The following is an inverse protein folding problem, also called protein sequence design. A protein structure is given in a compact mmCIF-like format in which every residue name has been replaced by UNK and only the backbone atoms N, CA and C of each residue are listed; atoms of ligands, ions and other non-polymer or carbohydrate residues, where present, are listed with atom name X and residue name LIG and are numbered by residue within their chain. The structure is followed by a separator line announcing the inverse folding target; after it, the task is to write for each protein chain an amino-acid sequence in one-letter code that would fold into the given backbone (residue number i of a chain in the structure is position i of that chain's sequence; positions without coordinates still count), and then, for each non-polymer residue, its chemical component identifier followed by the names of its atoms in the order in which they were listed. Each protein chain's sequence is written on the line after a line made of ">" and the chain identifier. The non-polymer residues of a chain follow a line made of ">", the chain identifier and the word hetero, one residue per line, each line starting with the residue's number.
data_IF_229204289157
#
_entry.id   IF_229204289157
#
_cell.length_a   1.000
_cell.length_b   1.000
_cell.length_c   1.000
_cell.angle_alpha   90.00
_cell.angle_beta   90.00
_cell.angle_gamma   90.00
#
_symmetry.space_group_name_H-M   'P 1'
#
loop_
_entity.id
_entity.type
_entity.pdbx_description
1 polymer ?
#
# COMPACT_ATOMS: atom_id res chain seq x y z
N UNK A 1 23.97 -26.51 6.70
CA UNK A 1 25.22 -25.15 7.85
C UNK A 1 24.80 -25.47 8.97
N UNK A 2 25.60 -25.82 9.98
CA UNK A 2 25.33 -25.27 11.42
C UNK A 2 25.28 -23.46 11.61
N UNK A 3 24.24 -23.34 12.69
CA UNK A 3 24.33 -21.91 12.94
C UNK A 3 25.05 -21.62 14.15
N UNK A 4 26.14 -20.93 13.68
CA UNK A 4 26.75 -20.41 14.54
C UNK A 4 26.69 -19.94 16.00
N UNK A 5 27.10 -20.05 17.38
CA UNK A 5 26.56 -19.68 18.46
C UNK A 5 26.00 -18.44 18.58
N UNK A 6 26.79 -17.72 18.05
CA UNK A 6 26.95 -15.74 17.67
C UNK A 6 25.10 -15.41 17.15
N UNK A 7 24.98 -16.16 15.73
CA UNK A 7 24.45 -16.01 15.63
C UNK A 7 22.73 -16.33 16.01
N UNK A 8 22.88 -17.57 16.80
CA UNK A 8 22.00 -18.24 17.65
C UNK A 8 21.38 -17.40 18.81
N UNK A 9 22.87 -16.55 19.25
CA UNK A 9 22.46 -15.73 20.35
C UNK A 9 22.19 -14.44 19.64
N UNK A 10 22.10 -13.99 18.30
CA UNK A 10 21.43 -12.60 18.10
C UNK A 10 19.63 -13.41 17.81
N UNK A 11 19.27 -14.13 16.85
CA UNK A 11 18.39 -14.36 16.90
C UNK A 11 17.35 -14.68 18.31
N UNK A 12 17.99 -15.50 19.32
CA UNK A 12 17.47 -14.95 21.15
C UNK A 12 17.05 -14.18 21.54
N UNK A 13 18.36 -12.72 21.36
CA UNK A 13 17.70 -11.49 22.00
C UNK A 13 17.18 -10.62 21.05
N UNK A 14 16.72 -11.23 19.71
CA UNK A 14 16.17 -10.66 19.12
C UNK A 14 14.17 -11.13 19.57
N UNK A 15 14.43 -12.48 19.23
CA UNK A 15 13.32 -13.17 19.98
C UNK A 15 12.16 -12.52 21.23
N UNK A 16 13.44 -12.26 22.00
CA UNK A 16 12.86 -11.47 23.43
C UNK A 16 12.80 -10.53 23.56
N UNK A 17 13.24 -9.81 22.85
CA UNK A 17 12.68 -8.07 22.56
C UNK A 17 11.71 -8.36 21.80
N UNK A 18 11.23 -9.06 20.47
CA UNK A 18 9.92 -8.94 20.15
C UNK A 18 9.07 -9.67 20.85
N UNK A 19 8.96 -10.79 21.69
CA UNK A 19 7.99 -11.34 22.27
C UNK A 19 7.61 -10.32 23.79
N UNK A 20 8.86 -9.52 23.92
CA UNK A 20 8.17 -8.76 25.41
C UNK A 20 7.85 -7.23 24.90
N UNK A 21 8.19 -6.82 23.63
CA UNK A 21 7.21 -5.91 22.78
C UNK A 21 6.01 -6.30 22.69
N UNK A 22 5.95 -7.33 22.13
CA UNK A 22 4.38 -7.88 21.83
C UNK A 22 3.63 -8.03 23.18
N UNK A 23 4.01 -8.50 24.01
CA UNK A 23 3.30 -8.98 25.44
C UNK A 23 2.87 -7.55 25.41
N UNK A 24 3.36 -6.43 25.64
CA UNK A 24 3.41 -4.93 26.27
C UNK A 24 2.37 -4.30 24.78
N UNK A 25 2.79 -4.45 23.87
CA UNK A 25 1.74 -3.83 23.06
C UNK A 25 0.66 -4.35 23.02
N UNK A 26 0.06 -5.90 23.40
CA UNK A 26 -1.12 -6.42 23.67
C UNK A 26 -1.86 -5.94 24.77
N UNK A 27 -0.93 -5.66 25.93
CA UNK A 27 -1.38 -4.61 27.31
C UNK A 27 -1.92 -3.53 26.94
N UNK A 28 -1.12 -2.89 26.15
CA UNK A 28 -1.62 -1.29 25.51
C UNK A 28 -2.66 -1.81 24.86
N UNK A 29 -2.98 -2.41 23.82
CA UNK A 29 -4.31 -2.23 22.66
C UNK A 29 -5.23 -3.07 23.63
N UNK A 30 -5.25 -3.08 24.50
CA UNK A 30 -6.78 -3.94 25.23
C UNK A 30 -7.08 -2.20 25.85
N UNK A 31 -6.37 -0.97 26.16
CA UNK A 31 -7.09 0.13 26.64
C UNK A 31 -7.18 0.87 25.22
N UNK A 32 -6.80 0.62 24.43
CA UNK A 32 -7.06 1.66 23.19
C UNK A 32 -8.13 0.99 22.43
N UNK A 33 -9.31 1.80 21.86
CA UNK A 33 -10.39 1.14 21.58
C UNK A 33 -10.10 0.91 19.87
N UNK A 34 -10.81 0.20 19.04
CA UNK A 34 -11.07 0.05 17.98
C UNK A 34 -11.76 0.65 16.79
N UNK A 35 -11.49 1.72 16.40
CA UNK A 35 -12.21 2.92 16.05
C UNK A 35 -12.79 2.71 14.84
N UNK A 36 -13.98 3.01 14.67
CA UNK A 36 -14.63 2.63 13.33
C UNK A 36 -13.96 3.46 12.13
N UNK A 37 -14.02 3.06 11.14
CA UNK A 37 -13.31 4.06 9.64
C UNK A 37 -14.14 5.55 9.84
N UNK A 38 -13.59 6.62 10.03
CA UNK A 38 -14.43 8.26 9.74
C UNK A 38 -15.49 8.04 8.34
N UNK A 39 -15.35 7.17 7.83
CA UNK A 39 -15.89 7.83 6.31
C UNK A 39 -16.03 5.87 5.47
N UNK A 40 -17.27 5.59 4.65
CA UNK A 40 -17.13 4.45 4.02
C UNK A 40 -17.89 4.31 2.58
N UNK A 41 -16.82 4.14 2.08
CA UNK A 41 -17.09 4.27 0.49
C UNK A 41 -18.08 3.76 0.26
N UNK A 42 -18.67 4.22 -1.35
CA UNK A 42 -19.84 3.36 -1.78
C UNK A 42 -19.44 3.08 -3.24
N UNK A 43 -18.94 1.92 -3.69
CA UNK A 43 -18.47 1.83 -4.83
C UNK A 43 -19.51 1.40 -6.13
N UNK A 44 -20.46 1.22 -5.55
CA UNK A 44 -22.21 0.80 -6.21
C UNK A 44 -22.56 2.03 -6.78
N UNK A 45 -21.95 2.94 -6.49
CA UNK A 45 -22.31 4.55 -6.79
C UNK A 45 -21.14 5.04 -8.44
N UNK A 46 -20.35 4.63 -8.37
CA UNK A 46 -18.75 5.13 -8.83
C UNK A 46 -19.13 4.82 -10.30
N UNK A 47 -18.76 5.89 -11.10
CA UNK A 47 -19.21 5.76 -12.81
C UNK A 47 -17.66 4.92 -13.14
N UNK A 48 -18.11 3.84 -14.36
CA UNK A 48 -16.93 3.51 -14.81
C UNK A 48 -16.33 4.33 -16.05
N UNK A 49 -16.97 5.54 -16.20
CA UNK A 49 -16.49 6.81 -17.13
C UNK A 49 -15.11 7.41 -16.25
N UNK A 50 -14.77 6.94 -15.07
CA UNK A 50 -13.96 8.10 -14.32
C UNK A 50 -12.80 7.27 -13.78
N UNK A 51 -11.99 7.87 -13.36
CA UNK A 51 -10.74 7.48 -12.26
C UNK A 51 -11.61 7.62 -11.11
N UNK A 52 -11.78 7.05 -9.86
CA UNK A 52 -12.37 6.73 -8.66
C UNK A 52 -11.81 5.94 -7.58
N UNK A 53 -11.34 6.61 -6.71
CA UNK A 53 -10.38 5.75 -5.80
C UNK A 53 -10.89 5.90 -4.02
N UNK A 54 -11.12 4.89 -3.25
CA UNK A 54 -11.07 5.09 -2.13
C UNK A 54 -10.13 4.50 -0.87
N UNK A 55 -9.28 5.12 0.10
CA UNK A 55 -8.42 4.85 0.81
C UNK A 55 -9.27 4.12 1.79
N UNK A 56 -9.27 2.41 1.87
CA UNK A 56 -9.51 1.32 3.07
C UNK A 56 -8.27 1.38 4.46
N UNK A 57 -6.91 2.23 3.95
CA UNK A 57 -6.27 2.44 5.28
C UNK A 57 -5.19 1.69 4.90
N UNK A 58 -3.92 1.97 5.41
CA UNK A 58 -2.88 1.33 5.26
C UNK A 58 -2.35 1.72 3.62
N UNK A 59 -1.81 0.64 2.90
CA UNK A 59 -1.97 0.52 1.31
C UNK A 59 -2.92 -0.11 0.61
N UNK A 60 -3.91 -0.43 1.63
CA UNK A 60 -5.46 -0.83 0.51
C UNK A 60 -5.73 -0.06 -0.11
N UNK A 61 -5.89 0.69 -1.37
CA UNK A 61 -7.11 1.21 -2.13
C UNK A 61 -7.47 0.35 -2.98
N UNK A 62 -8.90 1.25 -2.85
CA UNK A 62 -9.52 0.04 -3.97
C UNK A 62 -9.88 1.43 -5.08
N UNK A 63 -9.62 1.18 -6.33
CA UNK A 63 -9.61 1.77 -7.70
C UNK A 63 -10.80 1.57 -8.65
N UNK A 64 -11.42 2.43 -9.22
CA UNK A 64 -11.94 1.99 -10.41
C UNK A 64 -11.03 3.08 -10.90
N UNK A 65 -10.06 2.35 -12.21
CA UNK A 65 -10.08 3.30 -13.61
C UNK A 65 -10.42 3.08 -14.72
N UNK A 66 -11.51 3.66 -14.29
CA UNK A 66 -12.29 3.78 -16.14
C UNK A 66 -12.64 2.55 -16.21
N UNK A 67 -13.90 1.89 -15.21
CA UNK A 67 -13.84 0.55 -15.58
C UNK A 67 -13.05 -0.78 -15.09
N UNK A 68 -11.71 -0.55 -14.28
CA UNK A 68 -11.09 -1.51 -14.64
C UNK A 68 -10.73 -1.31 -12.80
N UNK A 69 -11.32 -2.55 -12.25
CA UNK A 69 -11.45 -2.59 -10.55
C UNK A 69 -10.44 -2.94 -10.29
N UNK A 70 -9.35 -2.51 -9.63
CA UNK A 70 -8.11 -2.63 -9.21
C UNK A 70 -7.79 -3.03 -7.50
N UNK A 71 -7.69 -3.43 -6.52
CA UNK A 71 -7.26 -3.34 -4.82
C UNK A 71 -5.54 -3.04 -4.76
N UNK A 72 -5.04 -2.42 -3.63
CA UNK A 72 -3.75 -2.48 -3.93
C UNK A 72 -3.60 -3.25 -2.64
N UNK A 73 -2.50 -3.79 -1.78
CA UNK A 73 -1.95 -4.27 -0.98
C UNK A 73 -2.74 -4.96 -0.37
N UNK A 74 -3.71 -5.63 0.01
CA UNK A 74 -4.75 -6.64 0.74
C UNK A 74 -4.30 -6.53 1.81
N UNK A 75 -4.91 -5.72 2.92
CA UNK A 75 -4.78 -5.89 4.48
C UNK A 75 -6.01 -5.80 5.33
N UNK A 76 -6.56 -6.38 4.92
CA UNK A 76 -7.91 -6.72 5.45
C UNK A 76 -8.32 -6.30 6.82
N UNK A 77 -7.10 -7.09 7.51
CA UNK A 77 -7.68 -7.96 8.72
C UNK A 77 -7.51 -6.82 9.85
N UNK A 78 -8.22 -7.23 11.64
CA UNK A 78 -7.82 -6.43 12.29
C UNK A 78 -6.57 -6.38 13.00
N UNK A 79 -5.55 -7.20 12.33
CA UNK A 79 -4.01 -7.85 12.60
C UNK A 79 -3.35 -8.36 11.48
N UNK A 80 -2.29 -7.73 11.04
CA UNK A 80 -1.30 -7.87 10.47
C UNK A 80 0.08 -8.73 11.08
N UNK A 81 0.96 -9.96 10.32
CA UNK A 81 2.07 -10.56 11.13
C UNK A 81 1.68 -11.90 10.72
N UNK A 82 3.03 -12.56 11.53
CA UNK A 82 3.14 -14.02 11.48
C UNK A 82 1.72 -15.07 12.18
N UNK A 83 1.42 -15.87 11.29
CA UNK A 83 0.46 -16.85 12.19
C UNK A 83 1.39 -17.73 12.66
N UNK A 84 0.59 -18.06 14.07
CA UNK A 84 1.54 -19.32 14.88
C UNK A 84 -0.11 -19.61 15.95
N UNK A 85 -0.30 -21.17 15.44
CA UNK A 85 -1.31 -21.71 16.40
C UNK A 85 -2.68 -20.96 16.05
N UNK A 86 -3.43 -20.78 15.28
CA UNK A 86 -4.87 -19.65 15.28
C UNK A 86 -4.72 -18.20 15.31
N UNK A 87 -3.06 -17.87 16.42
CA UNK A 87 -3.23 -16.44 16.63
C UNK A 87 -2.02 -16.33 15.45
N UNK A 88 -2.43 -14.47 15.27
CA UNK A 88 -1.80 -13.64 14.26
C UNK A 88 -0.89 -12.72 15.60
N UNK A 89 0.28 -12.32 15.38
CA UNK A 89 1.60 -12.26 15.88
C UNK A 89 1.63 -11.03 15.41
N UNK A 90 1.65 -9.51 15.77
CA UNK A 90 1.96 -8.52 14.87
C UNK A 90 0.98 -7.18 15.23
N UNK A 91 1.05 -6.18 14.67
CA UNK A 91 0.07 -4.91 14.94
C UNK A 91 -0.75 -4.91 15.00
N UNK A 92 -2.13 -4.49 15.62
CA UNK A 92 -3.29 -4.19 15.79
C UNK A 92 -3.42 -3.25 15.17
N UNK A 93 -4.87 -2.87 14.13
CA UNK A 93 -5.26 -1.80 13.46
C UNK A 93 -5.62 -0.93 14.49
N UNK A 94 -5.57 0.67 14.04
CA UNK A 94 -6.06 1.66 14.74
C UNK A 94 -7.22 2.10 14.80
N UNK A 95 -7.29 1.68 13.23
CA UNK A 95 -8.93 1.90 12.87
C UNK A 95 -9.06 0.68 11.96
N UNK A 96 -10.92 0.59 11.94
CA UNK A 96 -10.73 -0.29 10.92
C UNK A 96 -10.89 -0.25 9.31
N UNK A 97 -10.85 -1.33 8.65
CA UNK A 97 -10.71 -1.19 7.22
C UNK A 97 -12.24 -0.52 6.77
N UNK A 98 -12.23 0.64 6.05
CA UNK A 98 -13.73 1.20 6.10
C UNK A 98 -13.99 0.28 4.88
N UNK A 99 -14.09 -0.87 4.00
CA UNK A 99 -14.65 -1.76 3.63
C UNK A 99 -14.13 -3.45 3.91
N UNK A 100 -14.92 -4.61 3.96
CA UNK A 100 -14.59 -5.74 4.43
C UNK A 100 -14.39 -6.53 3.49
N UNK A 101 -13.44 -7.41 3.60
CA UNK A 101 -13.16 -7.96 1.93
C UNK A 101 -14.80 -8.83 1.30
N UNK A 102 -15.71 -9.13 1.94
CA UNK A 102 -16.85 -9.50 1.13
C UNK A 102 -17.59 -8.08 0.85
N UNK A 103 -17.51 -6.87 1.08
CA UNK A 103 -18.18 -5.77 0.85
C UNK A 103 -17.85 -5.18 -0.47
N UNK A 104 -16.24 -5.53 -0.75
CA UNK A 104 -15.66 -5.30 -2.13
C UNK A 104 -16.28 -5.55 -3.28
N UNK A 105 -16.51 -4.73 -4.22
CA UNK A 105 -16.93 -4.88 -5.70
C UNK A 105 -15.79 -6.06 -6.16
N UNK A 106 -16.66 -6.63 -7.29
CA UNK A 106 -16.35 -7.88 -8.10
C UNK A 106 -14.96 -6.74 -8.71
N UNK A 107 -13.48 -7.48 -8.60
CA UNK A 107 -12.47 -7.09 -8.48
C UNK A 107 -11.73 -8.09 -9.83
N UNK A 108 -10.72 -6.78 -11.26
CA UNK A 108 -10.47 -7.35 -11.99
C UNK A 108 -9.14 -7.57 -11.58
N UNK A 109 -8.40 -7.33 -11.16
CA UNK A 109 -6.74 -7.58 -9.98
C UNK A 109 -6.59 -7.11 -8.84
N UNK A 110 -5.58 -7.50 -8.17
CA UNK A 110 -5.13 -7.24 -6.99
C UNK A 110 -2.99 -6.89 -7.97
N UNK A 111 -3.20 -5.48 -7.29
CA UNK A 111 -2.03 -4.93 -7.71
C UNK A 111 -0.95 -5.21 -5.78
N UNK A 112 -0.15 -6.28 -5.93
CA UNK A 112 0.99 -6.21 -4.99
C UNK A 112 2.84 -6.25 -4.95
N UNK A 113 2.51 -4.92 -4.01
CA UNK A 113 3.72 -4.34 -4.21
C UNK A 113 5.07 -5.11 -3.96
N UNK A 114 4.73 -5.58 -2.70
CA UNK A 114 6.05 -6.83 -1.96
C UNK A 114 5.29 -7.86 -0.93
N UNK A 115 5.81 -8.60 -0.47
CA UNK A 115 5.44 -9.59 0.76
C UNK A 115 5.11 -9.31 1.82
N UNK A 116 5.65 -8.00 2.16
CA UNK A 116 5.32 -8.06 3.68
C UNK A 116 3.91 -7.92 4.70
N UNK A 117 4.03 -8.31 5.66
CA UNK A 117 2.52 -8.88 6.37
C UNK A 117 1.89 -7.90 6.37
N UNK A 118 2.13 -6.69 6.04
CA UNK A 118 0.38 -5.21 6.09
C UNK A 118 0.50 -5.15 4.67
N UNK A 119 1.35 -5.44 3.76
CA UNK A 119 0.64 -5.49 2.73
C UNK A 119 0.31 -6.54 1.55
N UNK A 120 1.04 -7.85 2.03
CA UNK A 120 0.48 -8.77 1.32
C UNK A 120 -0.02 -9.71 2.82
N UNK A 121 -1.37 -8.95 2.97
CA UNK A 121 -2.13 -10.55 4.15
C UNK A 121 -2.89 -11.68 3.81
N UNK A 122 -1.73 -12.75 3.88
CA UNK A 122 -2.62 -13.64 3.77
C UNK A 122 -4.32 -14.15 3.93
N UNK A 123 -4.74 -13.56 4.95
CA UNK A 123 -5.41 -13.58 5.62
C UNK A 123 -6.74 -13.26 5.07
N UNK A 124 -6.25 -11.94 4.39
CA UNK A 124 -7.51 -10.91 3.01
C UNK A 124 -7.41 -11.81 2.06
N UNK A 125 -5.93 -12.30 1.64
CA UNK A 125 -6.22 -12.75 0.22
C UNK A 125 -6.86 -14.00 0.15
N UNK A 126 -7.09 -15.15 1.82
CA UNK A 126 -7.85 -16.08 1.41
C UNK A 126 -9.50 -16.02 1.30
N UNK A 127 -9.97 -14.64 1.86
CA UNK A 127 -11.05 -14.07 1.54
C UNK A 127 -11.24 -13.62 0.03
N UNK A 128 -10.39 -13.10 -0.93
CA UNK A 128 -10.92 -12.65 -2.11
C UNK A 128 -11.63 -13.79 -2.56
N UNK A 129 -12.10 -13.44 -3.71
CA UNK A 129 -12.28 -14.49 -5.04
C UNK A 129 -11.58 -15.01 -5.41
N UNK A 130 -11.00 -16.46 -6.09
CA UNK A 130 -10.33 -17.03 -7.09
C UNK A 130 -10.07 -16.72 -8.03
N UNK A 131 -11.10 -16.24 -8.34
CA UNK A 131 -10.83 -15.34 -9.83
C UNK A 131 -10.55 -14.14 -9.86
N UNK A 132 -10.37 -13.57 -9.28
CA UNK A 132 -9.56 -12.58 -9.33
C UNK A 132 -8.58 -12.45 -9.65
N UNK A 133 -7.38 -11.75 -10.74
CA UNK A 133 -6.28 -11.75 -11.31
C UNK A 133 -5.29 -11.16 -10.44
N UNK A 134 -4.17 -11.66 -9.70
CA UNK A 134 -3.00 -11.45 -9.16
C UNK A 134 -1.90 -10.68 -9.82
N UNK A 135 -1.56 -9.21 -9.98
CA UNK A 135 -0.18 -8.62 -10.68
C UNK A 135 0.61 -8.51 -9.69
N UNK A 136 1.62 -9.06 -9.35
CA UNK A 136 2.96 -9.21 -8.23
C UNK A 136 3.89 -8.73 -8.91
N UNK A 137 4.82 -8.54 -7.72
CA UNK A 137 6.77 -7.80 -8.04
C UNK A 137 7.09 -9.86 -8.29
N UNK A 138 8.10 -9.48 -9.26
CA UNK A 138 8.66 -11.27 -9.71
C UNK A 138 9.37 -11.97 -8.27
N UNK A 139 8.65 -13.13 -8.30
CA UNK A 139 9.53 -14.14 -6.87
C UNK A 139 7.96 -13.92 -5.52
N UNK A 140 6.88 -13.56 -6.03
CA UNK A 140 6.03 -13.25 -4.56
C UNK A 140 4.91 -14.35 -5.67
N UNK A 141 4.70 -14.91 -6.57
CA UNK A 141 3.63 -16.20 -7.36
C UNK A 141 3.16 -16.75 -6.60
N UNK A 142 4.56 -17.37 -5.72
CA UNK A 142 3.98 -19.14 -4.38
C UNK A 142 3.34 -18.53 -3.66
N UNK A 143 2.68 -16.95 -3.44
CA UNK A 143 2.25 -16.68 -2.12
C UNK A 143 0.28 -16.30 -2.72
N UNK A 144 0.43 -16.45 -4.26
CA UNK A 144 -0.90 -16.54 -4.68
C UNK A 144 -1.57 -17.55 -5.62
N UNK A 145 -0.82 -18.61 -5.20
CA UNK A 145 -1.01 -19.82 -6.12
C UNK A 145 -2.46 -19.74 -6.04
N UNK A 146 -3.60 -19.66 -4.92
CA UNK A 146 -5.39 -19.58 -5.07
C UNK A 146 -5.57 -19.06 -6.23
N UNK A 147 -5.42 -17.89 -6.80
CA UNK A 147 -5.78 -17.43 -7.97
C UNK A 147 -5.54 -17.92 -9.31
N UNK A 148 -6.79 -18.05 -10.18
CA UNK A 148 -6.57 -18.37 -11.03
C UNK A 148 -5.64 -17.88 -12.10
N UNK A 149 -5.32 -16.57 -12.27
CA UNK A 149 -4.09 -15.86 -13.02
C UNK A 149 -3.33 -15.15 -11.97
N UNK A 150 -2.26 -15.47 -12.21
CA UNK A 150 -1.03 -14.57 -11.28
C UNK A 150 0.02 -14.07 -12.76
N UNK A 151 0.35 -12.74 -12.14
CA UNK A 151 1.57 -12.24 -13.64
C UNK A 151 2.45 -11.38 -12.69
N UNK A 152 3.77 -12.37 -12.71
CA UNK A 152 4.79 -11.64 -11.65
C UNK A 152 5.52 -10.62 -13.14
N UNK A 153 5.78 -9.87 -12.17
CA UNK A 153 6.85 -8.88 -13.16
C UNK A 153 7.90 -8.20 -12.26
N UNK A 154 8.69 -7.93 -13.69
CA UNK A 154 10.30 -7.30 -13.08
C UNK A 154 9.85 -5.61 -13.55
N UNK A 155 10.81 -4.75 -12.74
CA UNK A 155 11.11 -3.61 -12.79
C UNK A 155 10.67 -3.29 -14.68
N UNK A 156 9.94 -2.57 -15.03
CA UNK A 156 9.85 -2.34 -16.38
C UNK A 156 8.96 -2.81 -17.11
N UNK A 157 8.78 -4.62 -17.25
CA UNK A 157 7.81 -5.08 -17.42
C UNK A 157 6.01 -4.94 -17.41
N UNK A 158 5.35 -5.55 -17.86
CA UNK A 158 3.98 -4.87 -17.88
C UNK A 158 3.10 -6.06 -18.39
N UNK A 159 1.62 -5.49 -18.21
CA UNK A 159 0.42 -6.48 -18.23
C UNK A 159 -0.08 -5.95 -18.69
N UNK A 160 -1.27 -6.51 -19.42
CA UNK A 160 -2.87 -5.84 -19.69
C UNK A 160 -3.65 -6.20 -18.84
N UNK A 161 -5.14 -5.50 -17.67
CA UNK A 161 -5.92 -6.32 -17.08
C UNK A 161 -7.17 -5.11 -17.64
N UNK A 162 -8.23 -5.86 -18.24
CA UNK A 162 -9.54 -5.40 -18.84
C UNK A 162 -8.74 -3.44 -19.34
N UNK A 163 -7.89 -3.62 -20.55
CA UNK A 163 -7.78 -2.79 -21.43
C UNK A 163 -6.93 -1.75 -20.46
N UNK A 164 -6.45 -1.75 -19.20
CA UNK A 164 -5.47 -0.92 -18.78
C UNK A 164 -4.15 -1.69 -18.89
N UNK A 165 -3.12 -1.05 -19.41
CA UNK A 165 -1.82 -1.38 -19.17
C UNK A 165 -0.85 -1.22 -17.21
N UNK A 166 -0.25 -2.11 -16.55
CA UNK A 166 0.00 -1.90 -15.57
C UNK A 166 1.60 -2.63 -15.71
N UNK A 167 2.67 -2.00 -15.59
CA UNK A 167 4.11 -1.59 -15.48
C UNK A 167 4.57 -1.61 -14.10
N UNK A 168 5.07 -2.82 -13.83
CA UNK A 168 6.24 -2.77 -12.50
C UNK A 168 7.17 -1.75 -12.19
N UNK A 169 7.10 -0.84 -11.46
CA UNK A 169 8.23 0.39 -11.52
C UNK A 169 8.75 0.10 -9.93
N UNK A 170 10.41 0.91 -10.78
CA UNK A 170 11.20 0.81 -9.33
C UNK A 170 10.64 1.66 -8.37
N UNK A 171 10.80 0.92 -7.19
CA UNK A 171 11.37 1.76 -6.02
C UNK A 171 12.63 1.68 -5.00
N UNK A 172 12.70 2.22 -3.66
CA UNK A 172 13.46 2.18 -3.03
C UNK A 172 13.34 1.80 -1.73
N UNK A 173 13.14 0.22 -1.42
CA UNK A 173 12.47 -0.89 -0.59
C UNK A 173 13.21 -2.05 -0.26
N UNK A 174 12.65 -3.32 0.06
CA UNK A 174 13.14 -4.85 0.01
C UNK A 174 11.96 -5.63 0.54
N UNK A 175 11.61 -6.75 -0.06
CA UNK A 175 10.55 -7.45 -0.58
C UNK A 175 10.25 -9.28 0.20
N UNK A 176 11.33 -8.89 1.65
CA UNK A 176 11.43 -10.15 2.09
C UNK A 176 10.27 -10.46 3.40
N UNK A 177 9.50 -11.52 3.06
CA UNK A 177 8.53 -11.73 4.21
C UNK A 177 9.41 -12.48 5.54
N UNK A 178 10.58 -13.44 5.21
CA UNK A 178 11.10 -13.92 6.10
C UNK A 178 12.55 -13.78 5.91
N UNK A 179 13.17 -14.16 7.05
CA UNK A 179 14.75 -13.53 6.95
C UNK A 179 15.52 -14.53 5.78
N UNK A 180 14.86 -16.09 5.50
CA UNK A 180 15.41 -17.00 4.15
C UNK A 180 14.93 -16.26 3.03
N UNK A 181 13.77 -15.36 3.00
CA UNK A 181 13.19 -15.30 1.26
C UNK A 181 13.33 -13.69 0.39
N UNK A 182 14.82 -13.86 1.19
CA UNK A 182 15.50 -12.50 -0.23
C UNK A 182 15.48 -12.29 -1.45
N UNK A 183 14.79 -13.45 -2.03
CA UNK A 183 14.16 -13.64 -3.70
C UNK A 183 13.26 -12.68 -4.13
N UNK A 184 12.06 -12.14 -3.21
CA UNK A 184 10.85 -11.38 -3.34
C UNK A 184 11.48 -10.18 -3.41
N UNK A 185 10.61 -9.96 -5.18
CA UNK A 185 10.78 -8.79 -5.79
C UNK A 185 10.22 -7.81 -4.68
N UNK A 186 10.14 -6.35 -4.61
CA UNK A 186 9.66 -5.52 -4.14
C UNK A 186 9.33 -4.17 -5.78
N UNK A 187 8.20 -3.30 -5.54
CA UNK A 187 7.79 -2.39 -6.70
C UNK A 187 6.74 -1.73 -6.19
N UNK A 188 6.18 -0.49 -7.32
CA UNK A 188 5.27 -0.17 -7.73
C UNK A 188 4.70 -0.62 -8.31
N UNK A 189 3.31 0.39 -9.04
CA UNK A 189 3.00 0.05 -10.55
C UNK A 189 2.46 1.06 -10.88
N UNK A 190 2.92 1.42 -12.37
CA UNK A 190 1.92 2.67 -12.95
C UNK A 190 0.78 2.16 -13.87
N UNK A 191 -0.30 2.16 -13.28
CA UNK A 191 -1.56 2.33 -13.89
C UNK A 191 -2.06 3.22 -15.24
N UNK A 192 -2.02 2.44 -16.89
CA UNK A 192 -2.49 3.62 -17.99
C UNK A 192 -3.33 3.15 -18.76
N UNK A 193 -4.56 4.09 -19.07
CA UNK A 193 -5.75 3.70 -19.55
C UNK A 193 -6.30 5.14 -20.00
N UNK A 194 -7.03 4.94 -21.76
CA UNK A 194 -7.80 6.13 -22.15
C UNK A 194 -6.76 7.42 -21.71
N UNK A 195 -5.37 7.49 -21.77
CA UNK A 195 -4.09 8.40 -21.53
C UNK A 195 -3.81 9.33 -20.34
N UNK A 196 -4.77 9.02 -19.36
CA UNK A 196 -4.48 9.03 -17.72
C UNK A 196 -3.77 7.82 -17.59
N UNK A 197 -2.84 8.08 -15.97
CA UNK A 197 -2.40 7.41 -15.51
C UNK A 197 -1.94 7.45 -13.82
N UNK A 198 -2.19 6.42 -13.31
CA UNK A 198 -2.23 6.20 -12.05
C UNK A 198 -0.54 5.89 -11.27
N UNK A 199 -0.07 6.51 -10.54
CA UNK A 199 1.05 5.56 -10.21
C UNK A 199 0.89 5.47 -8.40
N UNK A 200 0.90 3.47 -8.12
CA UNK A 200 0.57 3.11 -6.86
C UNK A 200 2.26 2.66 -6.53
N UNK A 201 2.98 4.03 -5.46
CA UNK A 201 4.06 3.33 -5.14
C UNK A 201 4.56 2.52 -4.15
N UNK A 202 3.62 1.73 -3.72
CA UNK A 202 3.95 0.51 -2.65
C UNK A 202 4.81 1.30 -1.76
N UNK A 203 5.89 0.64 -0.68
CA UNK A 203 6.50 0.85 0.13
C UNK A 203 7.81 1.46 -0.53
N UNK A 204 8.20 2.77 0.08
CA UNK A 204 9.50 3.30 -0.66
C UNK A 204 10.45 4.39 0.00
N UNK A 205 11.34 4.28 0.71
CA UNK A 205 12.12 5.56 1.00
C UNK A 205 12.22 7.02 -0.12
N UNK A 206 12.88 7.84 -0.46
CA UNK A 206 13.18 8.76 -1.11
C UNK A 206 13.56 8.15 -2.61
N UNK A 207 13.11 8.43 -3.80
CA UNK A 207 13.89 7.42 -4.83
C UNK A 207 13.77 8.69 -6.33
N UNK A 208 14.54 8.90 -6.68
CA UNK A 208 14.66 9.26 -8.59
C UNK A 208 13.77 8.44 -9.16
N UNK A 209 13.40 7.61 -9.05
CA UNK A 209 12.99 6.34 -9.89
C UNK A 209 11.70 6.99 -10.73
N UNK A 210 10.71 7.49 -9.73
CA UNK A 210 9.72 7.91 -9.83
C UNK A 210 10.06 9.43 -11.25
N UNK A 211 10.58 10.07 -11.03
CA UNK A 211 11.14 11.07 -11.89
C UNK A 211 11.08 10.56 -13.61
N UNK A 212 11.28 9.67 -13.47
CA UNK A 212 11.82 8.82 -14.44
C UNK A 212 10.45 8.98 -15.77
N UNK A 213 9.19 8.83 -15.09
CA UNK A 213 7.84 9.08 -15.53
C UNK A 213 7.31 10.31 -16.62
N UNK A 214 7.78 10.90 -15.94
CA UNK A 214 7.95 12.33 -16.42
C UNK A 214 8.80 12.65 -17.66
N UNK A 215 9.78 12.61 -17.43
CA UNK A 215 11.31 12.25 -18.57
C UNK A 215 10.66 11.14 -19.62
N UNK A 216 10.02 9.97 -19.85
CA UNK A 216 9.04 9.82 -20.56
C UNK A 216 7.96 10.02 -21.08
N UNK A 217 7.84 11.29 -21.03
CA UNK A 217 5.92 11.73 -21.21
C UNK A 217 5.14 11.78 -20.79
N UNK A 218 4.71 10.46 -19.09
CA UNK A 218 3.84 9.90 -18.83
C UNK A 218 3.52 11.00 -17.96
N UNK A 219 1.55 11.51 -18.07
CA UNK A 219 1.17 11.99 -17.23
C UNK A 219 0.47 11.58 -16.11
N UNK A 220 1.22 11.93 -14.98
CA UNK A 220 0.43 10.97 -14.23
C UNK A 220 -0.34 11.75 -13.77
N UNK A 221 -1.83 11.59 -13.19
CA UNK A 221 -3.10 12.12 -12.94
C UNK A 221 -3.11 12.03 -11.01
N UNK A 222 -2.67 10.69 -10.54
CA UNK A 222 -2.77 10.31 -9.12
C UNK A 222 -1.41 9.80 -8.78
N UNK A 223 -0.60 9.85 -7.71
CA UNK A 223 0.29 9.42 -6.93
C UNK A 223 -0.01 9.01 -5.81
N UNK A 224 -0.37 7.86 -5.56
CA UNK A 224 -0.71 6.78 -4.35
C UNK A 224 1.02 6.63 -3.32
N UNK A 225 1.28 7.32 -2.67
CA UNK A 225 2.52 7.42 -2.25
C UNK A 225 2.61 7.08 -0.56
N UNK A 226 3.27 6.38 0.27
CA UNK A 226 3.29 6.25 1.61
C UNK A 226 3.91 7.60 2.17
N UNK A 227 3.68 7.88 3.69
CA UNK A 227 4.02 9.02 4.35
C UNK A 227 4.23 8.55 5.69
N UNK A 228 4.23 7.05 6.21
CA UNK A 228 4.25 6.84 7.80
C UNK A 228 5.83 5.70 7.57
N UNK A 229 5.95 5.51 8.42
CA UNK A 229 6.77 4.39 9.05
C UNK A 229 8.08 5.01 8.61
N UNK A 230 8.66 6.20 8.87
CA UNK A 230 9.75 6.70 9.03
C UNK A 230 10.65 6.73 9.71
N UNK A 231 10.45 7.27 11.08
CA UNK A 231 11.18 7.01 12.54
C UNK A 231 11.06 5.68 12.65
N UNK A 232 12.11 4.61 12.73
CA UNK A 232 13.56 5.55 12.44
C UNK A 232 14.13 4.81 10.91
N UNK A 233 12.97 4.40 10.29
CA UNK A 233 13.35 3.40 8.84
C UNK A 233 13.42 4.28 7.80
N UNK A 234 13.51 5.76 8.01
CA UNK A 234 13.89 7.09 7.10
C UNK A 234 14.99 6.16 5.44
N UNK A 235 15.58 5.24 5.46
CA UNK A 235 15.80 4.49 4.47
C UNK A 235 15.40 3.79 3.65
N UNK A 236 14.43 3.05 4.09
CA UNK A 236 13.42 2.49 3.62
C UNK A 236 11.42 2.71 3.57
N UNK A 237 11.49 4.02 3.65
CA UNK A 237 9.78 4.91 4.10
C UNK A 237 10.28 5.69 3.55
N UNK A 238 9.92 6.97 2.86
CA UNK A 238 9.88 8.21 2.97
C UNK A 238 9.09 8.96 4.17
N UNK A 239 9.52 9.89 4.42
CA UNK A 239 8.83 11.10 5.35
C UNK A 239 7.31 11.66 4.09
N UNK A 240 6.35 12.33 4.85
CA UNK A 240 5.72 13.55 4.18
C UNK A 240 6.13 13.77 3.18
N UNK A 241 7.24 14.85 3.33
CA UNK A 241 8.41 15.98 2.77
C UNK A 241 8.36 15.25 1.30
N UNK A 242 9.39 13.99 1.65
CA UNK A 242 9.84 13.58 0.62
C UNK A 242 8.50 12.80 0.02
N UNK A 243 7.48 12.01 0.16
CA UNK A 243 6.27 11.58 -0.89
C UNK A 243 6.08 13.15 -1.37
N UNK A 244 5.31 14.75 -1.17
CA UNK A 244 5.38 15.51 -1.65
C UNK A 244 6.25 15.66 -2.44
N UNK A 245 7.99 15.82 -2.51
CA UNK A 245 8.76 16.33 -3.24
C UNK A 245 8.47 14.87 -4.24
N UNK A 246 8.51 13.52 -4.38
CA UNK A 246 8.43 13.04 -5.54
C UNK A 246 7.40 13.10 -6.10
N UNK A 247 6.03 12.58 -5.57
CA UNK A 247 5.10 13.53 -6.39
C UNK A 247 5.08 14.67 -7.42
N UNK A 248 5.69 16.02 -7.14
CA UNK A 248 6.09 16.87 -7.80
C UNK A 248 7.04 16.68 -8.90
N UNK A 249 8.19 15.66 -8.48
CA UNK A 249 9.25 15.26 -9.43
C UNK A 249 8.96 14.48 -10.81
N UNK A 250 8.02 13.51 -10.21
CA UNK A 250 7.40 13.03 -11.58
C UNK A 250 6.19 13.62 -12.56
N UNK A 251 5.92 14.76 -11.85
CA UNK A 251 4.49 15.31 -12.37
C UNK A 251 3.17 15.08 -12.03
N UNK A 252 3.21 14.47 -11.06
CA UNK A 252 1.84 13.69 -10.80
C UNK A 252 1.15 15.42 -10.54
N UNK A 253 -0.41 15.01 -10.61
CA UNK A 253 -0.85 16.33 -10.51
C UNK A 253 -2.20 16.27 -8.85
N UNK A 254 -2.13 15.01 -8.19
CA UNK A 254 -2.88 14.34 -6.84
C UNK A 254 -2.08 13.63 -6.21
N UNK A 255 -1.84 13.99 -5.15
CA UNK A 255 -1.37 12.52 -4.32
C UNK A 255 -2.18 12.27 -3.18
N UNK A 256 -2.32 10.93 -3.15
CA UNK A 256 -3.12 9.89 -2.24
C UNK A 256 -1.94 9.39 -1.05
N UNK A 257 -1.77 10.05 0.10
CA UNK A 257 -0.75 10.03 0.84
C UNK A 257 -1.49 8.64 1.79
N UNK A 258 -1.10 7.05 1.54
CA UNK A 258 -1.07 6.39 2.23
C UNK A 258 0.17 5.55 3.64
N UNK A 259 -0.23 4.49 3.85
CA UNK A 259 0.49 3.56 4.97
C UNK A 259 1.22 4.75 6.24
N UNK A 260 -0.03 5.48 6.80
CA UNK A 260 -0.25 6.16 8.06
C UNK A 260 -1.61 5.29 8.37
N UNK A 261 -1.65 6.53 9.90
CA UNK A 261 -2.65 6.21 10.79
C UNK A 261 -3.42 4.87 10.75
N UNK A 262 -3.24 3.51 10.31
CA UNK A 262 -3.98 2.29 9.89
C UNK A 262 -3.17 1.57 11.33
N UNK A 263 -1.47 1.11 11.27
CA UNK A 263 -0.52 0.24 12.11
C UNK A 263 0.41 1.21 12.64
N UNK A 264 0.82 1.08 14.03
CA UNK A 264 1.70 1.38 14.69
C UNK A 264 2.57 0.80 14.42
N UNK A 265 3.80 0.66 13.43
CA UNK A 265 4.32 0.41 12.90
C UNK A 265 6.08 1.23 13.40
N UNK A 266 5.92 2.12 13.62
CA UNK A 266 7.01 3.31 13.91
C UNK A 266 7.01 3.92 15.16
N UNK A 267 7.81 4.54 15.31
CA UNK A 267 7.78 5.68 16.44
C UNK A 267 6.88 7.50 16.26
N UNK A 268 6.92 7.54 14.69
CA UNK A 268 6.18 9.32 14.82
C UNK A 268 4.21 8.81 15.45
N UNK A 269 4.20 10.00 16.01
CA UNK A 269 2.81 9.74 16.09
C UNK A 269 1.95 9.34 15.49
N UNK A 270 0.21 8.96 15.56
CA UNK A 270 0.13 8.70 14.28
C UNK A 270 -0.96 9.16 13.58
N UNK A 271 -0.81 10.92 13.89
CA UNK A 271 -1.45 11.78 12.77
C UNK A 271 -0.59 12.68 12.14
N UNK A 272 0.91 12.34 12.83
CA UNK A 272 1.49 13.66 12.68
C UNK A 272 1.96 12.98 10.69
N UNK A 273 2.15 12.25 10.45
CA UNK A 273 2.45 12.31 8.80
C UNK A 273 1.27 13.04 7.75
N UNK A 274 -0.15 13.07 8.54
CA UNK A 274 -1.19 13.91 7.93
C UNK A 274 -1.00 15.09 8.14
N UNK A 275 -0.69 15.98 8.97
CA UNK A 275 -0.35 17.00 9.46
C UNK A 275 1.29 17.55 8.60
N UNK A 276 1.99 16.58 8.34
CA UNK A 276 3.14 17.34 7.55
C UNK A 276 2.94 17.15 6.14
N UNK A 277 2.07 16.25 5.69
CA UNK A 277 1.67 16.07 3.69
C UNK A 277 1.23 17.61 3.85
N UNK A 278 0.14 17.93 4.65
CA UNK A 278 -0.73 18.91 4.02
C UNK A 278 0.26 20.43 4.77
N UNK A 279 1.42 20.09 5.65
CA UNK A 279 1.92 21.43 5.58
C UNK A 279 3.12 21.16 4.72
N UNK A 280 3.99 20.76 3.81
CA UNK A 280 4.26 20.53 2.87
C UNK A 280 3.31 20.50 1.70
N UNK A 281 2.45 20.31 1.47
CA UNK A 281 1.32 21.14 0.29
C UNK A 281 1.59 22.43 0.44
N UNK A 282 1.35 22.59 1.37
CA UNK A 282 1.00 24.31 1.72
C UNK A 282 0.08 25.02 1.01
N UNK A 283 0.04 25.76 0.27
CA UNK A 283 -0.68 26.37 -1.03
C UNK A 283 -1.40 25.32 -2.02
N UNK A 284 -0.76 24.58 -1.92
CA UNK A 284 -1.43 23.24 -3.03
C UNK A 284 -2.15 22.06 -2.69
N UNK A 285 -2.48 22.30 -1.32
CA UNK A 285 -3.23 21.42 -0.43
C UNK A 285 -4.08 20.48 -1.28
N UNK A 286 -4.98 21.40 -2.48
CA UNK A 286 -6.11 20.80 -3.35
C UNK A 286 -5.70 19.87 -3.82
N UNK A 287 -4.17 19.48 -4.01
CA UNK A 287 -3.45 18.67 -4.82
C UNK A 287 -3.78 17.30 -3.98
N UNK A 288 -3.36 17.16 -3.00
CA UNK A 288 -3.93 16.17 -1.78
C UNK A 288 -5.34 15.68 -1.98
N UNK A 289 -5.52 14.59 -2.76
CA UNK A 289 -7.14 13.84 -3.19
C UNK A 289 -7.70 13.60 -1.68
N UNK A 290 -7.10 13.20 -0.76
CA UNK A 290 -7.48 12.22 0.57
C UNK A 290 -6.49 12.09 1.60
N UNK A 291 -7.05 12.08 2.85
CA UNK A 291 -6.31 12.13 4.06
C UNK A 291 -7.29 11.42 4.85
N UNK A 292 -8.35 10.54 5.33
CA UNK A 292 -9.22 9.57 6.02
C UNK A 292 -9.26 8.57 5.13
N UNK A 293 -9.18 7.56 6.35
CA UNK A 293 -10.06 6.45 5.96
C UNK A 293 -11.00 6.11 5.78
N UNK A 294 -11.46 5.57 4.47
CA UNK A 294 -12.91 5.70 4.03
C UNK A 294 -13.28 6.93 3.09
N UNK A 295 -12.44 7.65 3.11
CA UNK A 295 -12.92 8.80 1.80
C UNK A 295 -12.72 8.52 0.57
N UNK A 296 -13.41 8.81 -0.31
CA UNK A 296 -13.83 9.11 -1.52
C UNK A 296 -13.28 10.21 -2.58
N UNK A 297 -12.36 9.49 -3.41
CA UNK A 297 -11.84 10.83 -4.34
C UNK A 297 -12.19 10.47 -5.73
N UNK A 298 -12.62 11.47 -6.56
CA UNK A 298 -12.78 11.53 -8.06
C UNK A 298 -11.94 12.39 -8.85
N UNK A 299 -11.56 11.84 -9.67
CA UNK A 299 -10.41 12.84 -10.79
C UNK A 299 -11.31 13.89 -10.97
N UNK A 300 -10.77 15.12 -10.90
CA UNK A 300 -11.67 16.38 -11.27
C UNK A 300 -11.64 16.67 -12.76
N UNK A 301 -12.97 16.87 -13.62
CA UNK A 301 -13.06 17.21 -15.03
C UNK A 301 -11.97 18.25 -15.57
N UNK A 302 -11.51 18.30 -16.30
CA UNK A 302 -10.73 19.41 -17.03
C UNK A 302 -11.59 20.70 -17.53
N UNK A 303 -12.69 20.68 -17.48
CA UNK A 303 -14.13 21.72 -17.56
C UNK A 303 -13.69 22.36 -16.29
N UNK A 304 -13.73 21.56 -14.83
CA UNK A 304 -13.51 22.62 -13.44
C UNK A 304 -12.22 23.09 -13.22
N UNK A 305 -11.80 23.53 -13.74
CA UNK A 305 -10.72 24.12 -13.70
C UNK A 305 -10.01 25.62 -13.86
N UNK A 306 -10.97 26.21 -14.29
CA UNK A 306 -11.31 27.60 -14.17
C UNK A 306 -11.25 28.37 -13.37
#
# INVERSE_FOLDING_TARGET
>A
MSVSAKELRTYTSFARRFAGKFVRDRLEERRVPLLPAPHRPEPETWSDERLTVAWLGHATVLINFYGTWLLTDPALRTRVGVRVGGLTLGPRRLVRPALAAGELPALDALLVSHAHMDHCDLGTLRRLPRRTRAVVQEGNGDLFRRFARVDELKWGESTEVKGARVEAVEVNHWGARKLTDRHRGYGGFLVEKRGRALVFGGDTAYTEAFARLRRRGTRVDLAVLPIGAYDPYINVHANPEQSWRMAREMGAEYILPMHHSTFRLSREPADEPRRRILAAAGRERWRVALTEIGQTWTLPEEESRQ
#
